data_IF_885480169950
#
_entry.id   IF_885480169950
#
_cell.length_a   1.000
_cell.length_b   1.000
_cell.length_c   1.000
_cell.angle_alpha   90.00
_cell.angle_beta   90.00
_cell.angle_gamma   90.00
#
_symmetry.space_group_name_H-M   'P 1'
#
loop_
_entity.id
_entity.type
_entity.pdbx_description
1 polymer ?
#
# COMPACT_ATOMS: atom_id res chain seq x y z
N UNK A 1 -31.95 60.18 10.32
CA UNK A 1 -31.26 58.81 9.67
C UNK A 1 -29.92 59.64 9.67
N UNK A 2 -28.74 59.61 10.14
CA UNK A 2 -27.63 60.49 9.84
C UNK A 2 -26.72 59.57 8.77
N UNK A 3 -26.48 60.53 7.70
CA UNK A 3 -25.51 60.06 6.99
C UNK A 3 -23.70 59.45 7.58
N UNK A 4 -23.46 59.63 8.70
CA UNK A 4 -22.63 58.95 9.47
C UNK A 4 -22.76 57.58 10.07
N UNK A 5 -24.26 56.62 9.62
CA UNK A 5 -24.65 55.47 10.30
C UNK A 5 -24.30 54.60 9.34
N UNK A 6 -24.48 55.21 7.85
CA UNK A 6 -24.63 54.53 6.41
C UNK A 6 -23.22 53.71 6.43
N UNK A 7 -22.04 55.19 6.04
CA UNK A 7 -20.69 54.73 6.00
C UNK A 7 -20.01 53.55 7.10
N UNK A 8 -20.53 53.90 8.45
CA UNK A 8 -19.78 52.85 10.02
C UNK A 8 -20.65 51.32 9.49
N UNK A 9 -21.66 51.33 8.64
CA UNK A 9 -22.45 49.66 8.55
C UNK A 9 -21.80 49.51 7.25
N UNK A 10 -21.46 50.06 6.01
CA UNK A 10 -20.82 49.28 4.81
C UNK A 10 -19.20 49.08 5.22
N UNK A 11 -18.77 50.03 6.45
CA UNK A 11 -16.95 49.26 6.60
C UNK A 11 -17.58 48.14 7.15
N UNK A 12 -18.34 47.75 7.95
CA UNK A 12 -18.60 46.68 9.20
C UNK A 12 -19.01 45.74 8.11
N UNK A 13 -19.60 46.01 7.26
CA UNK A 13 -19.94 44.68 6.26
C UNK A 13 -18.74 44.39 5.32
N UNK A 14 -17.84 45.53 4.77
CA UNK A 14 -16.40 44.95 3.96
C UNK A 14 -15.59 43.76 4.80
N UNK A 15 -15.66 44.44 6.18
CA UNK A 15 -14.39 43.59 7.17
C UNK A 15 -14.82 42.44 7.44
N UNK A 16 -16.38 42.23 7.45
CA UNK A 16 -16.75 40.65 7.62
C UNK A 16 -16.69 39.64 6.38
N UNK A 17 -16.54 40.33 5.28
CA UNK A 17 -16.70 39.33 3.71
C UNK A 17 -15.26 39.30 3.50
N UNK A 18 -14.16 40.17 4.18
CA UNK A 18 -12.42 39.98 3.73
C UNK A 18 -12.19 39.00 4.98
N UNK A 19 -12.34 39.28 6.25
CA UNK A 19 -12.32 37.80 7.69
C UNK A 19 -12.93 36.76 7.02
N UNK A 20 -14.16 36.44 5.76
CA UNK A 20 -14.68 35.30 5.53
C UNK A 20 -13.65 34.94 4.59
N UNK A 21 -13.46 35.52 3.93
CA UNK A 21 -12.26 35.32 2.79
C UNK A 21 -11.57 34.52 2.95
N UNK A 22 -10.76 34.90 4.18
CA UNK A 22 -9.11 34.83 4.83
C UNK A 22 -10.13 33.49 5.32
N UNK A 23 -10.82 32.89 6.33
CA UNK A 23 -10.76 31.85 6.75
C UNK A 23 -11.10 31.18 6.06
N UNK A 24 -11.91 31.26 4.65
CA UNK A 24 -11.83 30.22 3.61
C UNK A 24 -11.13 29.50 2.37
N UNK A 25 -9.75 30.40 2.76
CA UNK A 25 -8.99 30.26 1.59
C UNK A 25 -7.89 29.51 3.07
N UNK A 26 -7.85 29.38 4.36
CA UNK A 26 -7.26 28.26 5.66
C UNK A 26 -7.62 27.54 5.69
N UNK A 27 -9.06 27.13 4.83
CA UNK A 27 -9.46 25.93 5.22
C UNK A 27 -9.03 25.11 4.37
N UNK A 28 -8.61 25.39 2.91
CA UNK A 28 -8.60 24.40 2.00
C UNK A 28 -7.39 23.38 2.96
N UNK A 29 -8.09 22.06 2.93
CA UNK A 29 -7.44 21.00 3.28
C UNK A 29 -6.14 20.79 2.68
N UNK A 30 -5.46 20.73 3.34
CA UNK A 30 -3.83 20.32 2.54
C UNK A 30 -4.27 19.29 2.09
N UNK A 31 -4.39 19.28 0.55
CA UNK A 31 -4.73 17.89 -0.15
C UNK A 31 -3.35 16.96 0.16
N UNK A 32 -3.81 15.97 0.71
CA UNK A 32 -2.55 15.00 1.25
C UNK A 32 -2.46 14.55 0.08
N UNK A 33 -1.07 14.65 -1.03
CA UNK A 33 -0.77 14.25 -1.86
C UNK A 33 -0.48 12.66 -1.54
N UNK A 34 -1.69 11.87 -1.94
CA UNK A 34 -1.49 10.47 -1.38
C UNK A 34 -0.54 10.19 -2.64
N UNK A 35 0.63 9.59 -1.76
CA UNK A 35 1.88 9.51 -3.04
C UNK A 35 1.23 8.11 -3.36
N UNK A 36 1.25 7.93 -4.67
CA UNK A 36 0.58 7.18 -5.90
C UNK A 36 2.66 6.74 -6.26
N UNK A 37 3.30 5.80 -6.00
CA UNK A 37 4.24 5.80 -6.64
C UNK A 37 4.44 5.50 -8.50
N UNK A 38 4.46 6.40 -9.24
CA UNK A 38 4.51 6.49 -10.69
C UNK A 38 5.38 4.55 -10.68
N UNK A 39 4.67 3.68 -11.53
CA UNK A 39 4.31 2.45 -11.74
C UNK A 39 6.15 1.96 -12.36
N UNK A 40 6.79 2.80 -13.04
CA UNK A 40 8.35 3.21 -13.42
C UNK A 40 9.08 3.07 -12.22
N UNK A 41 8.66 3.70 -11.14
CA UNK A 41 9.66 3.89 -9.93
C UNK A 41 9.43 2.88 -9.07
N UNK A 42 8.42 2.40 -9.38
CA UNK A 42 8.03 1.14 -8.52
C UNK A 42 8.68 -0.47 -8.96
N UNK A 43 8.74 -0.34 -10.30
CA UNK A 43 9.94 -1.64 -11.23
C UNK A 43 11.38 -1.20 -10.69
N UNK A 44 11.59 -0.12 -10.50
CA UNK A 44 13.31 0.28 -10.11
C UNK A 44 13.52 0.27 -8.82
N UNK A 45 12.92 0.65 -7.73
CA UNK A 45 12.93 0.19 -6.40
C UNK A 45 13.04 -1.42 -6.09
N UNK A 46 12.38 -2.00 -6.47
CA UNK A 46 11.88 -3.34 -5.65
C UNK A 46 13.46 -4.21 -6.50
N UNK A 47 14.59 -3.66 -7.52
CA UNK A 47 15.38 -4.65 -7.83
C UNK A 47 16.87 -4.13 -6.75
N UNK A 48 16.82 -2.67 -6.36
CA UNK A 48 18.35 -2.61 -5.40
C UNK A 48 18.14 -2.28 -3.91
N UNK A 49 17.60 -2.56 -3.32
CA UNK A 49 17.41 -2.32 -1.93
C UNK A 49 16.35 -2.92 -1.26
N UNK A 50 15.87 -3.74 -1.20
CA UNK A 50 14.61 -4.60 -0.38
C UNK A 50 15.34 -4.88 0.81
N UNK A 51 15.00 -3.56 1.61
CA UNK A 51 15.28 -3.24 3.42
C UNK A 51 14.61 -4.42 3.78
N UNK A 52 13.29 -4.48 3.52
CA UNK A 52 12.13 -5.56 4.09
C UNK A 52 11.72 -6.77 3.07
N UNK A 53 12.04 -7.49 3.56
CA UNK A 53 12.12 -8.61 3.11
C UNK A 53 10.52 -9.53 3.07
N UNK A 54 10.03 -9.78 2.63
CA UNK A 54 8.13 -10.26 2.09
C UNK A 54 8.06 -11.67 1.54
N UNK A 55 7.51 -12.43 2.23
CA UNK A 55 7.13 -13.67 1.86
C UNK A 55 5.93 -13.86 2.16
N UNK A 56 5.02 -14.02 1.12
CA UNK A 56 3.54 -15.06 1.60
C UNK A 56 3.06 -16.29 1.22
N UNK A 57 3.02 -17.05 2.48
CA UNK A 57 2.25 -19.03 1.85
C UNK A 57 1.21 -18.89 2.44
N UNK A 58 1.01 -20.16 1.97
CA UNK A 58 -0.83 -20.50 2.44
C UNK A 58 -1.01 -21.49 2.42
N UNK A 59 -2.41 -21.99 3.26
CA UNK A 59 -2.53 -23.55 3.45
C UNK A 59 -2.71 -23.99 1.99
N UNK A 60 -3.15 -25.25 1.38
CA UNK A 60 -3.79 -25.72 0.26
C UNK A 60 -4.99 -25.06 0.01
N UNK A 61 -4.81 -24.66 -1.65
CA UNK A 61 -6.06 -24.15 -2.14
C UNK A 61 -6.95 -25.11 -2.30
N UNK A 62 -7.98 -24.99 -2.58
CA UNK A 62 -9.16 -25.39 -3.71
C UNK A 62 -9.80 -25.10 -4.89
N UNK A 63 -9.79 -26.30 -5.77
CA UNK A 63 -10.12 -25.74 -7.27
C UNK A 63 -11.34 -25.04 -7.32
N UNK A 64 -12.56 -25.27 -6.10
CA UNK A 64 -14.04 -24.83 -6.99
C UNK A 64 -14.45 -24.34 -5.40
N UNK A 65 -14.56 -24.82 -4.15
CA UNK A 65 -15.01 -24.47 -3.34
C UNK A 65 -14.46 -22.94 -2.67
N UNK A 66 -15.09 -22.20 -2.92
CA UNK A 66 -14.69 -20.66 -2.16
C UNK A 66 -15.17 -20.63 -0.44
N UNK A 67 -15.68 -21.61 -0.24
CA UNK A 67 -16.25 -21.09 1.04
C UNK A 67 -14.97 -22.21 2.14
N UNK A 68 -14.08 -22.70 1.63
CA UNK A 68 -13.39 -23.11 2.22
C UNK A 68 -12.27 -22.17 2.92
N UNK A 69 -11.67 -22.26 4.04
CA UNK A 69 -11.08 -21.52 4.86
C UNK A 69 -9.49 -21.76 4.52
N UNK A 70 -8.92 -20.75 4.10
CA UNK A 70 -7.42 -20.99 3.83
C UNK A 70 -6.32 -19.45 4.66
N UNK A 71 -5.41 -20.55 5.54
CA UNK A 71 -4.78 -19.87 5.94
C UNK A 71 -3.81 -19.24 5.22
N UNK A 72 -3.50 -18.19 5.40
CA UNK A 72 -2.60 -16.98 5.01
C UNK A 72 -1.22 -16.64 5.95
N UNK A 73 -0.22 -16.62 5.52
CA UNK A 73 0.72 -16.27 6.79
C UNK A 73 1.73 -15.46 6.05
N UNK A 74 1.97 -14.10 6.06
CA UNK A 74 2.86 -13.30 5.76
C UNK A 74 4.22 -13.42 6.76
N UNK A 75 4.96 -13.27 6.06
CA UNK A 75 6.36 -13.72 7.11
C UNK A 75 7.40 -12.35 6.58
N UNK A 76 8.05 -11.39 7.06
CA UNK A 76 8.53 -9.97 6.97
C UNK A 76 10.09 -10.85 8.08
N UNK A 77 11.05 -10.51 7.09
CA UNK A 77 12.66 -10.14 7.72
C UNK A 77 12.91 -8.60 7.60
N UNK A 78 14.15 -7.99 8.91
CA UNK A 78 14.78 -7.25 8.19
C UNK A 78 16.32 -8.03 8.45
N UNK A 79 17.52 -7.39 7.33
CA UNK A 79 18.56 -7.73 7.64
C UNK A 79 19.72 -7.36 8.70
N UNK A 80 19.22 -6.44 9.31
CA UNK A 80 19.52 -5.76 10.93
C UNK A 80 18.60 -5.35 11.27
N UNK A 81 19.28 -5.05 12.72
CA UNK A 81 18.17 -4.25 14.07
C UNK A 81 17.86 -3.10 13.76
N UNK A 82 16.20 -3.33 13.68
CA UNK A 82 15.80 -2.29 13.85
C UNK A 82 14.48 -2.23 14.66
N UNK A 83 14.78 -0.75 15.29
CA UNK A 83 14.19 -0.69 16.60
C UNK A 83 12.86 0.84 16.26
N UNK A 84 12.28 0.82 15.42
CA UNK A 84 11.41 1.57 14.44
C UNK A 84 10.21 0.39 14.60
N UNK A 85 9.12 1.31 13.56
CA UNK A 85 7.80 0.35 14.35
C UNK A 85 7.52 0.29 12.33
N UNK A 86 7.13 -1.16 11.49
CA UNK A 86 6.25 -1.22 10.38
C UNK A 86 4.88 -1.12 10.82
N UNK A 87 4.91 -0.82 9.70
CA UNK A 87 3.36 -0.87 9.15
C UNK A 87 2.89 -1.80 8.47
N UNK A 88 1.89 -2.11 8.29
CA UNK A 88 1.36 -3.47 7.57
C UNK A 88 -0.35 -3.34 6.90
N UNK A 89 -0.48 -3.57 5.34
CA UNK A 89 -1.95 -3.79 5.10
C UNK A 89 -1.62 -4.98 3.98
N UNK A 90 -3.17 -5.44 4.59
CA UNK A 90 -3.08 -6.79 3.34
C UNK A 90 -3.98 -6.38 2.65
N UNK A 91 -3.89 -6.49 1.10
CA UNK A 91 -5.23 -6.05 0.10
C UNK A 91 -5.66 -7.64 -0.19
N UNK A 92 -7.12 -7.51 -0.77
CA UNK A 92 -7.45 -8.46 -1.25
C UNK A 92 -8.31 -8.05 -2.33
N UNK A 93 -7.92 -9.24 -3.31
CA UNK A 93 -8.82 -9.39 -4.70
C UNK A 93 -10.21 -9.59 -4.57
N UNK A 94 -10.80 -9.29 -5.74
CA UNK A 94 -12.48 -9.20 -5.64
C UNK A 94 -12.78 -11.28 -5.26
N UNK A 95 -13.62 -11.11 -4.45
CA UNK A 95 -14.24 -12.45 -4.12
C UNK A 95 -13.82 -13.11 -2.87
N UNK A 96 -11.97 -12.40 -2.34
CA UNK A 96 -11.39 -12.74 -1.06
C UNK A 96 -12.07 -11.90 -0.08
N UNK A 97 -12.53 -12.36 1.30
CA UNK A 97 -13.34 -12.42 2.15
C UNK A 97 -11.97 -12.91 3.71
N UNK A 98 -11.85 -11.87 4.54
CA UNK A 98 -11.79 -12.08 5.81
C UNK A 98 -12.18 -12.70 6.44
N UNK A 99 -11.73 -13.38 7.20
CA UNK A 99 -12.25 -14.40 8.23
C UNK A 99 -11.99 -13.98 9.70
N UNK A 100 -10.44 -13.70 9.73
CA UNK A 100 -10.05 -14.40 11.07
C UNK A 100 -8.92 -13.86 10.63
N UNK A 101 -8.15 -12.67 11.48
CA UNK A 101 -7.23 -11.67 11.63
C UNK A 101 -7.17 -10.33 11.64
N UNK A 102 -6.29 -9.73 11.42
CA UNK A 102 -6.03 -8.02 11.48
C UNK A 102 -5.46 -7.83 10.19
N UNK A 103 -6.54 -6.97 9.20
CA UNK A 103 -6.35 -6.66 7.73
C UNK A 103 -5.19 -5.54 7.87
N UNK A 104 -4.68 -4.89 9.08
CA UNK A 104 -3.82 -4.16 8.98
C UNK A 104 -3.30 -3.93 10.75
N UNK A 105 -1.76 -3.65 10.90
CA UNK A 105 -1.43 -3.64 12.15
C UNK A 105 -0.06 -2.97 12.27
N UNK A 106 0.89 -2.90 13.21
CA UNK A 106 1.72 -2.65 13.51
C UNK A 106 2.59 -3.55 13.80
N UNK A 107 4.00 -3.76 13.57
CA UNK A 107 5.01 -4.61 14.17
C UNK A 107 6.40 -3.22 14.66
N UNK A 108 7.01 -3.88 15.79
CA UNK A 108 7.90 -3.29 16.14
C UNK A 108 9.28 -4.13 16.49
N UNK A 109 10.05 -3.65 16.59
CA UNK A 109 11.64 -4.80 17.41
C UNK A 109 11.50 -5.65 16.55
N UNK A 110 12.28 -5.37 15.46
CA UNK A 110 13.35 -6.36 14.55
C UNK A 110 14.70 -7.00 14.91
N UNK A 111 14.90 -8.02 15.30
CA UNK A 111 16.57 -8.43 15.32
C UNK A 111 16.67 -8.42 13.62
N UNK A 112 17.93 -8.23 13.52
CA UNK A 112 18.85 -8.83 12.44
C UNK A 112 18.14 -10.37 11.94
N UNK A 113 17.47 -10.44 10.39
CA UNK A 113 17.21 -11.58 10.00
C UNK A 113 16.25 -12.20 10.93
N UNK A 114 15.53 -12.19 11.86
CA UNK A 114 14.75 -12.73 12.92
C UNK A 114 13.33 -12.81 11.78
N UNK A 115 12.84 -13.47 11.78
CA UNK A 115 10.93 -13.37 10.70
C UNK A 115 10.15 -13.19 12.30
N UNK A 116 9.31 -12.29 11.65
CA UNK A 116 8.01 -12.14 12.61
C UNK A 116 6.88 -12.52 11.29
N UNK A 117 5.73 -13.14 12.14
CA UNK A 117 4.82 -13.30 11.45
C UNK A 117 3.30 -12.73 11.20
N UNK A 118 2.55 -12.64 10.33
CA UNK A 118 1.25 -12.22 10.73
C UNK A 118 0.32 -13.40 9.89
N UNK A 119 -0.50 -13.87 10.41
CA UNK A 119 -1.64 -15.07 10.34
C UNK A 119 -2.75 -14.17 10.19
N UNK A 120 -3.38 -14.31 9.19
CA UNK A 120 -5.21 -14.20 9.10
C UNK A 120 -5.79 -15.49 8.05
N UNK A 121 -6.86 -15.02 8.20
CA UNK A 121 -7.90 -16.48 7.48
C UNK A 121 -8.59 -16.08 6.42
N UNK A 122 -8.88 -16.55 5.47
CA UNK A 122 -9.56 -15.78 3.88
C UNK A 122 -10.69 -17.00 3.30
N UNK A 123 -11.28 -16.40 2.97
CA UNK A 123 -12.40 -17.47 2.36
C UNK A 123 -11.96 -16.78 0.84
N UNK A 124 -12.73 -17.71 -0.51
CA UNK A 124 -12.62 -16.96 -1.65
C UNK A 124 -11.63 -17.11 -2.67
N UNK A 125 -10.21 -17.65 -1.96
CA UNK A 125 -8.82 -18.49 -2.64
C UNK A 125 -9.21 -19.78 -3.35
N UNK A 126 -9.26 -19.46 -4.60
CA UNK A 126 -9.68 -20.84 -4.96
C UNK A 126 -8.94 -21.17 -6.68
N UNK A 127 -8.64 -22.00 -7.13
CA UNK A 127 -7.31 -22.25 -8.03
C UNK A 127 -8.33 -22.04 -9.80
N UNK A 128 -9.85 -22.33 -9.94
CA UNK A 128 -10.32 -22.42 -10.74
C UNK A 128 -10.28 -20.75 -11.61
N UNK A 129 -10.13 -19.89 -10.53
CA UNK A 129 -10.50 -18.53 -10.65
C UNK A 129 -9.09 -17.37 -10.62
N UNK A 130 -8.79 -16.52 -11.19
CA UNK A 130 -7.73 -15.34 -10.86
C UNK A 130 -8.17 -14.54 -9.57
N UNK A 131 -7.29 -14.88 -8.49
CA UNK A 131 -8.15 -14.18 -7.02
C UNK A 131 -6.50 -14.10 -6.96
N UNK A 132 -5.93 -12.70 -6.31
CA UNK A 132 -4.97 -12.23 -5.81
C UNK A 132 -4.93 -11.72 -4.16
N UNK A 133 -4.12 -12.07 -3.40
CA UNK A 133 -3.99 -11.01 -1.72
C UNK A 133 -2.62 -10.45 -2.31
N UNK A 134 -2.16 -9.22 -1.28
CA UNK A 134 -1.28 -8.75 -1.29
C UNK A 134 -0.93 -8.54 -0.02
N UNK A 135 0.28 -8.31 0.62
CA UNK A 135 0.76 -7.61 1.77
C UNK A 135 1.60 -6.84 1.62
N UNK A 136 1.61 -5.39 1.76
CA UNK A 136 1.88 -4.27 2.09
C UNK A 136 2.90 -4.01 3.26
N UNK A 137 4.43 -3.48 3.58
CA UNK A 137 4.78 -3.06 5.09
C UNK A 137 5.63 -1.60 4.39
N UNK A 138 5.53 -1.02 5.27
CA UNK A 138 6.13 0.43 5.19
C UNK A 138 6.23 0.95 6.72
N UNK A 139 7.66 1.67 6.85
CA UNK A 139 8.04 2.60 8.11
C UNK A 139 9.03 3.92 7.26
N UNK A 140 10.05 3.89 8.59
CA UNK A 140 10.65 4.89 8.09
C UNK A 140 12.42 4.71 9.13
N UNK A 141 13.45 4.72 8.60
CA UNK A 141 14.87 4.51 8.79
C UNK A 141 15.65 5.69 8.82
N UNK A 142 16.13 6.25 9.77
CA UNK A 142 16.78 7.34 9.62
C UNK A 142 16.13 8.57 8.54
N UNK A 143 15.00 9.06 8.91
CA UNK A 143 13.75 10.08 8.24
C UNK A 143 13.74 9.80 6.93
N UNK A 144 13.92 8.15 6.40
CA UNK A 144 13.99 7.52 5.11
C UNK A 144 12.81 6.65 5.30
N UNK A 145 12.00 7.05 4.12
CA UNK A 145 10.49 6.08 4.17
C UNK A 145 11.01 4.88 3.42
N UNK A 146 10.84 3.52 4.24
CA UNK A 146 11.09 2.66 3.92
C UNK A 146 9.37 1.20 3.32
N UNK A 147 10.08 0.96 2.08
CA UNK A 147 8.39 0.09 1.74
C UNK A 147 9.30 -1.53 1.13
N UNK A 148 7.99 -2.30 1.52
CA UNK A 148 8.31 -3.56 0.52
C UNK A 148 6.75 -3.65 0.22
N UNK A 149 6.09 -4.88 -1.00
CA UNK A 149 5.11 -5.09 -0.78
C UNK A 149 5.27 -6.63 -1.85
N UNK A 150 4.38 -7.63 -1.89
CA UNK A 150 3.96 -8.80 -1.82
C UNK A 150 3.12 -8.82 -2.32
N UNK A 151 2.81 -9.38 -3.66
CA UNK A 151 1.22 -10.00 -4.22
C UNK A 151 1.63 -11.42 -4.46
N UNK A 152 0.39 -12.19 -4.43
CA UNK A 152 0.22 -13.44 -4.59
C UNK A 152 -0.75 -13.92 -5.78
N UNK A 153 -1.02 -14.63 -6.33
CA UNK A 153 -2.12 -14.99 -7.27
C UNK A 153 -2.30 -16.76 -7.09
N UNK A 154 -3.41 -17.33 -7.62
CA UNK A 154 -4.24 -18.51 -7.47
C UNK A 154 -3.80 -19.23 -8.71
N UNK A 155 -3.76 -17.76 -9.62
CA UNK A 155 -3.41 -18.33 -11.15
C UNK A 155 -1.81 -17.78 -11.15
N UNK A 156 -0.88 -18.39 -11.59
CA UNK A 156 0.73 -17.96 -11.25
C UNK A 156 1.28 -17.24 -12.65
N UNK A 157 0.35 -17.79 -13.83
CA UNK A 157 0.41 -17.31 -15.02
C UNK A 157 0.31 -16.09 -15.59
N UNK A 158 -0.91 -15.96 -14.59
CA UNK A 158 -1.96 -14.11 -14.50
C UNK A 158 -1.38 -13.39 -13.99
N UNK A 159 -0.39 -14.03 -12.21
CA UNK A 159 -0.15 -12.66 -11.52
C UNK A 159 0.99 -12.10 -12.03
N UNK A 160 0.95 -10.31 -11.68
CA UNK A 160 1.32 -9.60 -11.93
C UNK A 160 3.07 -9.66 -11.83
N UNK A 161 3.54 -10.36 -11.00
CA UNK A 161 4.87 -10.92 -11.15
C UNK A 161 5.30 -11.44 -12.48
N UNK A 162 4.54 -12.76 -12.45
CA UNK A 162 4.85 -12.99 -14.09
C UNK A 162 4.59 -12.51 -15.38
N UNK A 163 3.39 -11.21 -15.08
CA UNK A 163 3.88 -10.45 -16.30
C UNK A 163 5.12 -9.63 -16.38
N UNK A 164 5.41 -8.86 -15.21
CA UNK A 164 6.23 -8.19 -14.42
C UNK A 164 7.85 -9.04 -15.79
N UNK A 165 7.94 -10.01 -14.88
CA UNK A 165 9.24 -10.74 -15.34
C UNK A 165 9.47 -11.34 -17.27
N UNK A 166 7.77 -11.37 -17.98
CA UNK A 166 7.83 -12.17 -19.15
C UNK A 166 8.39 -10.08 -19.96
N UNK A 167 7.74 -9.08 -19.57
CA UNK A 167 8.03 -7.68 -19.88
C UNK A 167 10.26 -7.62 -19.87
N UNK A 168 10.21 -8.00 -18.95
CA UNK A 168 11.62 -7.93 -18.44
C UNK A 168 12.36 -9.05 -19.68
N UNK A 169 11.84 -10.30 -19.40
CA UNK A 169 12.25 -10.81 -20.88
C UNK A 169 12.38 -10.52 -21.82
N UNK A 170 11.24 -10.03 -22.41
CA UNK A 170 10.98 -9.42 -23.67
C UNK A 170 11.72 -8.16 -24.10
N UNK A 171 12.20 -7.17 -23.06
CA UNK A 171 13.14 -6.15 -23.21
C UNK A 171 14.61 -6.80 -23.58
N UNK A 172 14.82 -7.96 -22.91
CA UNK A 172 16.32 -8.33 -22.67
C UNK A 172 17.04 -8.74 -23.85
N UNK A 173 15.37 -9.67 -24.95
CA UNK A 173 15.75 -10.24 -25.98
C UNK A 173 15.65 -9.22 -27.01
N UNK A 174 14.67 -7.59 -26.77
CA UNK A 174 14.91 -6.43 -28.10
C UNK A 174 16.23 -6.21 -27.87
N UNK A 175 17.10 -5.80 -26.82
CA UNK A 175 18.67 -4.78 -26.36
C UNK A 175 19.15 -5.88 -27.26
N UNK A 176 19.13 -7.53 -27.25
CA UNK A 176 20.03 -8.59 -27.62
C UNK A 176 20.13 -8.54 -29.59
N UNK A 177 19.18 -7.96 -29.80
CA UNK A 177 18.66 -8.16 -31.12
C UNK A 177 19.11 -7.06 -32.15
N UNK A 178 19.21 -5.36 -31.30
CA UNK A 178 19.75 -4.67 -31.55
C UNK A 178 21.12 -4.10 -31.39
N UNK A 179 21.78 -5.33 -31.10
CA UNK A 179 23.35 -4.98 -31.30
C UNK A 179 24.16 -5.87 -31.92
#
# INVERSE_FOLDING_TARGET
>A
MSLKNKKSLIFSFCFLILCGALFAYQSKPASQKRWQPHISEFIHRNQQNRVIQLKITHSSLSQNDEKKEIQLQGKITMPFDYSGSLRYKWTFGQNVVLKTGSKEGTLSHFRANEEQYITLYVTGLITSANRHVGLEVWGEQNEKPIYSDILISTQMEKSFEFTVKQVEKLRAQQVKKNE
#
